data_IF_735747636944
#
_entry.id   IF_735747636944
#
_cell.length_a   1.000
_cell.length_b   1.000
_cell.length_c   1.000
_cell.angle_alpha   90.00
_cell.angle_beta   90.00
_cell.angle_gamma   90.00
#
_symmetry.space_group_name_H-M   'P 1'
#
loop_
_entity.id
_entity.type
_entity.pdbx_description
1 polymer ?
#
# COMPACT_ATOMS: atom_id res chain seq x y z
N UNK A 1 -33.09 -40.70 75.05
CA UNK A 1 -31.53 -40.49 76.05
C UNK A 1 -31.14 -41.81 76.32
N UNK A 2 -29.85 -41.80 75.03
CA UNK A 2 -28.89 -43.06 74.86
C UNK A 2 -28.17 -41.60 74.13
N UNK A 3 -26.56 -41.44 74.23
CA UNK A 3 -25.72 -41.35 75.97
C UNK A 3 -24.10 -40.78 75.04
N UNK A 4 -23.80 -39.70 75.61
CA UNK A 4 -22.58 -39.08 74.83
C UNK A 4 -21.50 -39.88 74.67
N UNK A 5 -21.54 -41.22 74.70
CA UNK A 5 -20.55 -42.09 74.17
C UNK A 5 -20.39 -42.00 72.41
N UNK A 6 -21.35 -42.07 71.39
CA UNK A 6 -21.62 -42.30 70.57
C UNK A 6 -21.19 -41.54 69.78
N UNK A 7 -20.78 -39.96 70.39
CA UNK A 7 -20.75 -38.63 69.28
C UNK A 7 -18.86 -38.82 69.39
N UNK A 8 -18.53 -39.54 70.36
CA UNK A 8 -16.52 -39.18 70.51
C UNK A 8 -15.93 -40.49 69.17
N UNK A 9 -17.01 -41.79 68.69
CA UNK A 9 -16.55 -42.35 67.81
C UNK A 9 -16.68 -41.98 66.50
N UNK A 10 -17.68 -40.72 66.37
CA UNK A 10 -17.99 -40.38 65.39
C UNK A 10 -16.89 -39.16 64.98
N UNK A 11 -16.33 -38.47 65.74
CA UNK A 11 -15.60 -37.45 65.18
C UNK A 11 -14.21 -37.87 65.26
N UNK A 12 -13.80 -38.84 65.77
CA UNK A 12 -12.13 -39.76 65.30
C UNK A 12 -12.60 -40.05 63.93
N UNK A 13 -13.13 -40.61 63.19
CA UNK A 13 -13.69 -41.15 62.03
C UNK A 13 -13.83 -40.28 61.30
N UNK A 14 -13.70 -38.77 61.08
CA UNK A 14 -14.02 -37.78 60.39
C UNK A 14 -12.11 -36.95 59.84
N UNK A 15 -12.00 -37.02 61.28
CA UNK A 15 -10.34 -37.05 60.94
C UNK A 15 -9.40 -37.30 59.75
N UNK A 16 -9.34 -38.56 59.46
CA UNK A 16 -8.38 -39.30 58.77
C UNK A 16 -9.19 -39.39 57.38
N UNK A 17 -10.87 -38.99 57.21
CA UNK A 17 -11.20 -38.81 55.40
C UNK A 17 -11.03 -37.66 55.40
N UNK A 18 -10.79 -36.17 55.79
CA UNK A 18 -10.15 -34.79 55.38
C UNK A 18 -9.23 -34.88 55.01
N UNK A 19 -8.01 -35.76 55.81
CA UNK A 19 -6.70 -35.79 55.03
C UNK A 19 -6.54 -36.21 53.64
N UNK A 20 -7.26 -37.63 53.75
CA UNK A 20 -7.07 -38.62 51.99
C UNK A 20 -7.88 -37.17 51.29
N UNK A 21 -8.74 -36.60 51.15
CA UNK A 21 -8.90 -36.03 50.38
C UNK A 21 -8.12 -34.77 49.87
N UNK A 22 -7.81 -33.83 51.33
CA UNK A 22 -6.49 -32.78 50.84
C UNK A 22 -5.72 -33.73 50.07
N UNK A 23 -5.39 -34.63 49.47
CA UNK A 23 -3.95 -34.83 49.12
C UNK A 23 -4.04 -35.19 47.45
N UNK A 24 -5.41 -35.79 47.74
CA UNK A 24 -5.79 -36.00 46.26
C UNK A 24 -5.97 -34.72 45.38
N UNK A 25 -6.49 -33.76 45.23
CA UNK A 25 -6.79 -32.56 45.29
C UNK A 25 -5.45 -31.82 44.56
N UNK A 26 -4.51 -32.26 45.16
CA UNK A 26 -3.16 -31.26 44.74
C UNK A 26 -2.47 -32.27 43.69
N UNK A 27 -2.53 -33.75 43.49
CA UNK A 27 -1.93 -34.71 42.61
C UNK A 27 -2.86 -33.84 41.24
N UNK A 28 -4.16 -33.76 41.36
CA UNK A 28 -4.88 -33.86 40.01
C UNK A 28 -4.70 -32.19 39.29
N UNK A 29 -4.31 -31.21 39.95
CA UNK A 29 -4.22 -30.00 39.79
C UNK A 29 -2.36 -30.16 38.97
N UNK A 30 -1.26 -30.51 39.74
CA UNK A 30 -0.30 -31.20 38.83
C UNK A 30 -0.25 -31.83 37.41
N UNK A 31 -1.09 -32.53 36.97
CA UNK A 31 -1.32 -33.11 35.75
C UNK A 31 -1.98 -33.03 34.87
N UNK A 32 -2.87 -32.22 35.04
CA UNK A 32 -3.52 -30.90 34.00
C UNK A 32 -2.97 -29.93 33.56
N UNK A 33 -1.43 -29.41 34.41
CA UNK A 33 -0.91 -28.77 33.88
C UNK A 33 0.25 -29.28 33.12
N UNK A 34 0.78 -30.32 32.74
CA UNK A 34 1.44 -31.01 32.40
C UNK A 34 1.49 -31.15 30.89
N UNK A 35 0.17 -31.87 30.26
CA UNK A 35 -0.74 -32.15 29.01
C UNK A 35 -0.47 -30.47 28.09
N UNK A 36 -0.51 -29.51 28.75
CA UNK A 36 -0.48 -28.23 28.34
C UNK A 36 0.68 -27.92 27.31
N UNK A 37 1.88 -28.81 27.63
CA UNK A 37 3.45 -28.27 27.01
C UNK A 37 4.17 -29.24 26.48
N UNK A 38 2.70 -30.19 25.92
CA UNK A 38 3.23 -31.08 24.44
C UNK A 38 2.52 -31.48 23.29
N UNK A 39 1.51 -30.45 22.84
CA UNK A 39 1.98 -30.50 21.37
C UNK A 39 2.72 -29.74 20.64
N UNK A 40 3.74 -30.59 19.86
CA UNK A 40 4.85 -29.99 19.44
C UNK A 40 4.58 -28.62 18.70
N UNK A 41 5.56 -27.73 18.42
CA UNK A 41 5.62 -26.66 17.62
C UNK A 41 5.83 -27.25 16.53
N UNK A 42 4.55 -27.59 15.36
CA UNK A 42 4.23 -27.15 14.13
C UNK A 42 4.36 -25.56 13.89
N UNK A 43 5.48 -24.90 13.92
CA UNK A 43 5.69 -23.76 12.92
C UNK A 43 4.98 -23.47 12.28
N UNK A 44 3.27 -22.76 12.68
CA UNK A 44 2.76 -22.44 11.66
C UNK A 44 3.70 -21.40 11.12
N UNK A 45 4.15 -21.45 9.58
CA UNK A 45 4.44 -19.79 9.08
C UNK A 45 3.75 -19.35 9.99
N UNK A 46 4.59 -18.06 10.48
CA UNK A 46 4.24 -16.57 10.97
C UNK A 46 3.91 -16.06 9.72
N UNK A 47 2.47 -16.09 9.62
CA UNK A 47 1.63 -14.84 8.80
C UNK A 47 2.18 -13.86 9.17
N UNK A 48 3.33 -13.43 8.23
CA UNK A 48 4.27 -12.52 8.00
C UNK A 48 2.32 -11.49 7.66
N UNK A 49 2.07 -10.59 8.70
CA UNK A 49 1.49 -9.43 8.90
C UNK A 49 2.05 -8.78 7.34
N UNK A 50 1.57 -8.85 6.72
CA UNK A 50 1.81 -7.93 5.23
C UNK A 50 1.50 -6.26 5.68
N UNK A 51 2.33 -6.17 6.78
CA UNK A 51 2.46 -4.54 7.23
C UNK A 51 2.11 -4.01 6.08
N UNK A 52 1.01 -2.70 5.64
CA UNK A 52 0.52 -1.79 4.91
C UNK A 52 2.13 -1.28 4.71
N UNK A 53 2.20 -0.83 3.39
CA UNK A 53 2.94 0.23 3.01
C UNK A 53 3.38 1.41 3.84
N UNK A 54 4.77 1.73 4.47
CA UNK A 54 4.79 2.73 5.79
C UNK A 54 4.71 4.04 5.02
N UNK A 55 4.69 4.09 3.55
CA UNK A 55 3.97 5.32 3.08
C UNK A 55 2.74 5.53 2.93
N UNK A 56 1.95 6.55 3.51
CA UNK A 56 0.81 6.73 3.74
C UNK A 56 0.06 7.19 2.04
N UNK A 57 1.12 7.77 1.09
CA UNK A 57 0.96 8.36 0.29
C UNK A 57 0.69 7.01 -0.87
N UNK A 58 1.02 6.07 -0.29
CA UNK A 58 0.68 4.50 -1.32
C UNK A 58 -0.54 4.48 -1.78
N UNK A 59 -1.07 4.41 -2.57
CA UNK A 59 -2.88 4.47 -2.84
C UNK A 59 -3.00 2.74 -3.50
N UNK A 60 -3.54 2.39 -2.80
CA UNK A 60 -4.23 0.63 -3.38
C UNK A 60 -5.51 1.00 -4.37
N UNK A 61 -5.02 0.11 -5.28
CA UNK A 61 -5.59 -0.10 -6.54
C UNK A 61 -5.90 -1.88 -6.22
N UNK A 62 -7.52 -1.99 -6.56
CA UNK A 62 -8.10 -2.93 -6.71
C UNK A 62 -8.54 -2.87 -8.53
N UNK A 63 -8.06 -3.44 -9.55
CA UNK A 63 -8.52 -3.30 -10.66
C UNK A 63 -10.05 -3.62 -11.30
N UNK A 64 -10.06 -5.15 -10.32
CA UNK A 64 -11.10 -5.99 -10.45
C UNK A 64 -12.43 -5.44 -9.85
N UNK A 65 -12.40 -4.59 -8.50
CA UNK A 65 -13.60 -4.57 -8.05
C UNK A 65 -13.88 -2.69 -8.78
N UNK A 66 -13.14 -2.34 -9.38
CA UNK A 66 -13.79 -0.70 -9.97
C UNK A 66 -12.80 -0.86 -11.32
N UNK A 67 -14.04 -0.10 -12.87
CA UNK A 67 -13.43 0.04 -13.98
C UNK A 67 -12.95 1.22 -14.04
N UNK A 68 -12.57 2.20 -13.47
CA UNK A 68 -11.42 3.57 -12.89
C UNK A 68 -11.57 3.70 -11.36
N UNK A 69 -10.12 3.87 -11.42
CA UNK A 69 -9.39 4.69 -9.58
C UNK A 69 -8.50 6.06 -10.35
N UNK A 70 -9.35 7.19 -9.59
CA UNK A 70 -8.75 8.88 -9.73
C UNK A 70 -7.00 8.30 -8.74
N UNK A 71 -5.79 8.59 -9.20
CA UNK A 71 -4.90 8.52 -8.55
C UNK A 71 -4.74 10.14 -7.88
N UNK A 72 -4.55 10.25 -6.50
CA UNK A 72 -4.74 11.92 -5.87
C UNK A 72 -3.21 11.75 -5.21
N UNK A 73 -2.52 12.56 -4.54
CA UNK A 73 -1.54 12.82 -3.80
C UNK A 73 -0.03 12.58 -4.34
N UNK A 74 -0.13 13.49 -5.63
CA UNK A 74 1.34 13.00 -6.23
C UNK A 74 1.81 13.45 -5.60
N UNK A 75 3.49 13.13 -4.98
CA UNK A 75 4.49 13.76 -5.23
C UNK A 75 5.13 14.18 -6.44
N UNK A 76 5.92 15.30 -5.98
CA UNK A 76 5.96 16.71 -7.47
C UNK A 76 7.08 17.81 -7.32
N UNK A 77 7.79 17.70 -8.44
CA UNK A 77 8.94 18.28 -8.45
C UNK A 77 9.12 19.17 -9.42
N UNK A 78 9.40 20.25 -9.64
CA UNK A 78 9.71 21.20 -10.71
C UNK A 78 11.42 21.09 -10.77
N UNK A 79 11.99 20.99 -12.47
CA UNK A 79 12.81 20.53 -12.64
C UNK A 79 13.09 19.07 -13.66
N UNK A 80 14.54 19.14 -14.27
CA UNK A 80 14.71 17.81 -15.67
C UNK A 80 15.33 16.85 -15.12
N UNK A 81 15.39 15.96 -14.16
CA UNK A 81 16.39 15.06 -13.70
C UNK A 81 15.60 13.93 -14.37
N UNK A 82 16.53 13.10 -15.54
CA UNK A 82 16.23 11.88 -15.93
C UNK A 82 15.97 10.69 -14.67
N UNK A 83 17.16 10.77 -13.88
CA UNK A 83 17.04 10.13 -12.47
C UNK A 83 15.61 10.13 -11.67
N UNK A 84 14.79 11.12 -11.78
CA UNK A 84 13.42 10.77 -11.44
C UNK A 84 12.86 10.30 -11.92
N UNK A 85 12.78 9.59 -12.51
CA UNK A 85 12.03 8.65 -13.03
C UNK A 85 11.78 6.92 -12.85
N UNK A 86 13.13 7.08 -11.88
CA UNK A 86 13.68 5.54 -11.63
C UNK A 86 12.80 5.08 -9.97
N UNK A 87 12.80 3.68 -9.90
CA UNK A 87 12.25 3.02 -8.61
C UNK A 87 12.84 3.53 -6.85
N UNK A 88 14.38 3.26 -7.34
CA UNK A 88 15.45 3.79 -6.11
C UNK A 88 15.64 5.29 -6.20
N UNK A 89 14.68 6.02 -6.87
CA UNK A 89 14.95 7.53 -6.34
C UNK A 89 14.17 8.06 -5.09
N UNK A 90 14.67 8.71 -3.94
CA UNK A 90 13.58 8.75 -3.04
C UNK A 90 13.36 10.59 -3.23
N UNK A 91 12.35 10.72 -3.37
CA UNK A 91 11.04 11.78 -3.57
C UNK A 91 10.13 12.00 -2.35
N UNK A 92 10.87 11.22 -1.26
CA UNK A 92 10.66 11.89 -0.10
C UNK A 92 10.41 13.28 0.70
N UNK A 93 11.46 13.88 0.35
CA UNK A 93 11.46 15.66 0.17
C UNK A 93 10.70 16.26 -1.03
N UNK A 94 9.94 15.68 -1.89
CA UNK A 94 8.84 16.41 -2.53
C UNK A 94 7.77 16.81 -2.29
N UNK A 95 7.36 17.77 -2.44
CA UNK A 95 5.86 18.20 -2.56
C UNK A 95 4.60 17.10 -2.83
N UNK A 96 3.28 17.37 -1.64
CA UNK A 96 2.38 16.17 -2.22
C UNK A 96 0.97 17.04 -3.14
N UNK A 97 0.97 17.05 -4.14
CA UNK A 97 0.04 17.88 -4.53
C UNK A 97 -1.22 16.80 -5.13
N UNK A 98 -2.14 17.66 -5.35
CA UNK A 98 -3.93 16.54 -5.91
C UNK A 98 -3.01 15.58 -7.80
N UNK A 99 -2.06 16.33 -8.25
CA UNK A 99 -2.13 15.91 -9.16
C UNK A 99 -2.66 16.63 -9.98
N UNK A 100 -3.99 17.32 -10.19
CA UNK A 100 -4.68 17.99 -10.97
C UNK A 100 -4.55 19.95 -10.73
N UNK A 101 -4.71 20.48 -11.97
CA UNK A 101 -5.38 21.64 -12.29
C UNK A 101 -3.84 22.63 -12.64
N UNK A 102 -4.27 23.86 -12.17
CA UNK A 102 -2.59 24.59 -12.86
C UNK A 102 -1.56 24.62 -11.84
N UNK A 103 -0.36 24.84 -12.83
CA UNK A 103 0.80 24.23 -11.78
C UNK A 103 0.97 25.76 -10.98
N UNK A 104 0.33 27.27 -11.44
CA UNK A 104 0.43 28.11 -10.86
C UNK A 104 -0.58 28.57 -9.14
N UNK A 105 -1.37 27.50 -9.53
CA UNK A 105 -2.16 27.60 -8.01
C UNK A 105 -1.66 26.71 -7.19
N UNK A 106 -0.74 25.74 -7.42
CA UNK A 106 0.11 24.65 -6.54
C UNK A 106 1.22 24.96 -6.01
N UNK A 107 1.69 26.45 -6.29
CA UNK A 107 3.12 27.25 -6.18
C UNK A 107 4.20 26.64 -6.78
N UNK A 108 4.26 25.85 -8.19
CA UNK A 108 4.54 25.42 -8.93
C UNK A 108 5.23 26.18 -10.13
N UNK A 109 6.75 26.30 -10.46
CA UNK A 109 6.80 27.20 -11.74
C UNK A 109 5.21 26.96 -13.04
N UNK A 110 5.48 28.02 -13.57
CA UNK A 110 4.10 28.18 -14.58
C UNK A 110 4.96 27.81 -15.83
N UNK A 111 6.30 27.59 -15.87
CA UNK A 111 6.64 27.15 -17.19
C UNK A 111 8.16 26.20 -16.72
N UNK A 112 8.55 25.27 -17.58
CA UNK A 112 9.24 24.38 -17.41
C UNK A 112 9.35 22.83 -17.38
N UNK A 113 9.41 21.87 -16.76
CA UNK A 113 9.45 20.55 -16.62
C UNK A 113 9.16 20.64 -14.47
N UNK A 114 7.93 19.41 -15.16
CA UNK A 114 7.36 19.21 -13.63
C UNK A 114 7.42 17.89 -13.37
N UNK A 115 8.00 17.02 -12.69
CA UNK A 115 7.64 15.50 -12.35
C UNK A 115 6.84 15.44 -11.38
N UNK A 116 6.11 14.27 -11.57
CA UNK A 116 5.04 13.62 -10.66
C UNK A 116 5.28 12.63 -10.76
N UNK A 117 5.20 11.55 -9.09
CA UNK A 117 5.41 10.42 -8.62
C UNK A 117 4.34 9.64 -7.99
N UNK A 118 3.89 8.81 -8.22
CA UNK A 118 2.94 7.97 -7.56
C UNK A 118 2.81 6.52 -7.16
N UNK A 119 3.36 6.04 -6.29
CA UNK A 119 3.35 4.38 -5.68
C UNK A 119 2.20 4.28 -5.42
N UNK A 120 1.69 2.99 -6.08
CA UNK A 120 0.43 2.13 -5.74
C UNK A 120 0.73 0.79 -5.54
N UNK A 121 -0.44 0.55 -4.97
CA UNK A 121 0.18 -1.43 -4.67
C UNK A 121 -1.26 -1.60 -5.45
N UNK A 122 -1.04 -2.98 -6.13
CA UNK A 122 -1.72 -3.59 -6.58
C UNK A 122 -1.29 -5.64 -6.04
N UNK A 123 -2.66 -5.48 -4.55
CA UNK A 123 -2.95 -6.59 -3.88
C UNK A 123 -3.12 -7.90 -4.66
N UNK A 124 -3.62 -8.05 -5.54
CA UNK A 124 -4.50 -8.65 -6.29
C UNK A 124 -3.83 -9.25 -7.63
N UNK A 125 -3.65 -10.36 -8.28
CA UNK A 125 -3.53 -9.99 -10.04
C UNK A 125 -4.86 -10.01 -10.75
N UNK A 126 -4.60 -8.97 -11.67
CA UNK A 126 -5.46 -8.78 -12.65
C UNK A 126 -6.25 -9.80 -13.35
N UNK A 127 -7.47 -9.54 -13.60
CA UNK A 127 -8.40 -10.72 -14.34
C UNK A 127 -7.49 -10.64 -15.76
N UNK A 128 -7.50 -12.53 -16.37
CA UNK A 128 -7.21 -12.28 -17.37
C UNK A 128 -7.68 -11.62 -18.90
N UNK A 129 -9.05 -11.52 -18.72
CA UNK A 129 -10.02 -10.92 -19.65
C UNK A 129 -9.94 -9.71 -19.17
N UNK A 130 -9.18 -8.98 -18.29
CA UNK A 130 -8.88 -7.47 -18.17
C UNK A 130 -7.59 -6.67 -18.35
N UNK A 131 -7.38 -5.55 -18.83
CA UNK A 131 -6.12 -4.50 -18.99
C UNK A 131 -5.82 -3.38 -18.03
N UNK A 132 -5.15 -3.38 -17.75
CA UNK A 132 -4.86 -1.92 -17.08
C UNK A 132 -4.32 -0.75 -18.34
N UNK A 133 -4.64 0.24 -18.01
CA UNK A 133 -4.38 1.39 -18.30
C UNK A 133 -4.09 2.68 -17.56
N UNK A 134 -2.96 3.56 -17.83
CA UNK A 134 -3.19 4.59 -17.26
C UNK A 134 -4.02 5.88 -17.93
N UNK A 135 -5.38 6.32 -18.01
CA UNK A 135 -5.80 7.50 -18.77
C UNK A 135 -5.31 9.17 -18.07
N UNK A 136 -4.80 10.15 -19.18
CA UNK A 136 -4.78 10.90 -18.76
C UNK A 136 -5.80 12.36 -19.40
N UNK A 137 -6.75 12.47 -18.91
CA UNK A 137 -7.89 12.95 -19.52
C UNK A 137 -7.25 14.82 -20.42
N UNK A 138 -7.02 15.18 -19.66
CA UNK A 138 -6.93 17.06 -20.21
C UNK A 138 -5.34 17.13 -20.04
N UNK A 139 -4.35 16.56 -20.80
CA UNK A 139 -2.78 17.19 -21.21
C UNK A 139 -2.65 17.59 -22.07
N UNK A 140 -2.25 18.88 -22.37
CA UNK A 140 -1.88 19.22 -23.57
C UNK A 140 -0.75 19.61 -23.45
N UNK A 141 0.04 19.37 -22.31
CA UNK A 141 1.13 19.68 -22.26
C UNK A 141 1.99 18.08 -23.03
N UNK A 142 3.81 18.55 -23.16
CA UNK A 142 3.98 17.07 -23.60
C UNK A 142 4.73 16.13 -22.18
N UNK A 143 4.30 15.29 -22.65
CA UNK A 143 4.89 14.50 -21.58
C UNK A 143 5.39 12.90 -21.82
N UNK A 144 6.09 12.62 -20.75
CA UNK A 144 6.61 11.28 -20.79
C UNK A 144 5.82 10.60 -19.85
N UNK A 145 5.50 9.00 -19.80
CA UNK A 145 4.92 8.53 -18.98
C UNK A 145 5.99 7.05 -18.13
N UNK A 146 6.40 7.31 -17.45
CA UNK A 146 7.76 5.66 -17.20
C UNK A 146 6.42 4.61 -15.83
N UNK A 147 6.79 3.46 -16.57
CA UNK A 147 5.92 2.85 -14.90
C UNK A 147 7.19 1.61 -14.61
N UNK A 148 7.53 1.48 -13.31
CA UNK A 148 8.97 0.90 -12.70
C UNK A 148 10.14 1.46 -13.46
N UNK A 149 10.25 3.12 -13.89
CA UNK A 149 11.33 3.59 -14.46
C UNK A 149 11.33 3.18 -16.10
N UNK A 150 10.69 2.16 -16.36
CA UNK A 150 10.73 2.28 -18.03
C UNK A 150 9.89 3.19 -18.43
N UNK A 151 10.26 3.86 -19.76
CA UNK A 151 9.18 4.62 -20.49
C UNK A 151 8.29 3.82 -21.28
N UNK A 152 6.74 4.08 -21.01
CA UNK A 152 5.93 3.40 -21.66
C UNK A 152 5.40 4.27 -22.18
N UNK A 153 4.83 5.63 -22.49
CA UNK A 153 4.38 6.35 -23.64
C UNK A 153 5.10 7.99 -23.78
N UNK A 154 4.85 8.41 -24.96
CA UNK A 154 5.81 9.86 -25.12
C UNK A 154 4.12 10.12 -25.98
N UNK A 155 3.91 11.82 -25.13
CA UNK A 155 2.91 12.25 -26.06
C UNK A 155 3.59 13.75 -26.02
N UNK A 156 4.30 14.15 -27.47
CA UNK A 156 4.95 15.65 -27.98
C UNK A 156 6.66 14.85 -27.56
N UNK A 157 7.20 16.14 -26.82
CA UNK A 157 8.62 15.98 -26.95
C UNK A 157 8.97 17.07 -25.03
N UNK A 158 8.59 16.10 -24.34
CA UNK A 158 9.11 16.96 -23.19
C UNK A 158 10.74 17.62 -23.15
N UNK A 159 10.82 18.68 -22.62
CA UNK A 159 12.43 19.62 -22.84
C UNK A 159 11.52 21.13 -21.63
N UNK A 160 12.79 21.39 -21.07
CA UNK A 160 13.50 22.45 -20.22
C UNK A 160 13.55 23.23 -21.03
N UNK A 161 14.27 23.15 -22.67
CA UNK A 161 14.41 24.15 -23.54
C UNK A 161 13.48 24.66 -24.74
N UNK A 162 12.22 25.94 -24.58
CA UNK A 162 11.49 25.94 -25.07
C UNK A 162 11.27 25.54 -26.94
N UNK A 163 12.39 25.71 -27.29
CA UNK A 163 13.04 25.40 -28.76
C UNK A 163 13.26 23.63 -29.30
N UNK A 164 13.23 23.55 -28.26
CA UNK A 164 13.01 22.00 -28.42
C UNK A 164 11.92 21.04 -27.57
N UNK A 165 10.99 21.81 -27.30
CA UNK A 165 9.54 21.27 -26.75
C UNK A 165 8.82 21.11 -27.48
N UNK A 166 7.93 19.92 -27.79
CA UNK A 166 6.66 19.90 -29.43
C UNK A 166 5.96 19.37 -28.16
N UNK A 167 4.61 19.97 -28.17
CA UNK A 167 3.42 20.17 -27.14
C UNK A 167 3.07 18.62 -28.14
N UNK A 168 1.91 18.14 -26.99
CA UNK A 168 1.24 16.67 -27.25
C UNK A 168 -0.48 17.20 -27.29
N UNK A 169 -0.97 15.91 -27.62
CA UNK A 169 -2.21 16.30 -28.23
C UNK A 169 -3.16 15.91 -26.88
N UNK A 170 -3.94 16.59 -26.49
CA UNK A 170 -4.92 15.94 -25.38
C UNK A 170 -5.64 14.86 -25.16
N UNK A 171 -5.62 14.06 -24.01
CA UNK A 171 -6.02 12.80 -24.17
C UNK A 171 -5.10 11.92 -24.66
N UNK A 172 -4.68 10.95 -22.96
CA UNK A 172 -3.93 10.41 -23.33
C UNK A 172 -4.05 8.94 -22.76
N UNK A 173 -4.55 7.47 -23.59
CA UNK A 173 -4.49 6.45 -22.96
C UNK A 173 -3.11 5.43 -22.56
N UNK A 174 -2.70 5.28 -21.55
CA UNK A 174 -1.41 4.39 -22.12
C UNK A 174 -1.57 3.09 -21.26
N UNK A 175 -1.98 1.59 -21.97
CA UNK A 175 -2.14 0.84 -21.86
C UNK A 175 -1.10 0.22 -21.10
N UNK A 176 -0.75 -0.76 -19.79
CA UNK A 176 0.39 -1.33 -19.10
C UNK A 176 0.34 -2.36 -19.91
N UNK A 177 1.42 -3.22 -20.40
CA UNK A 177 1.58 -4.27 -20.73
C UNK A 177 1.85 -5.30 -19.63
N UNK A 178 1.08 -6.63 -20.00
CA UNK A 178 0.08 -7.53 -18.79
C UNK A 178 1.93 -8.42 -17.67
N UNK A 179 2.84 -8.03 -18.91
CA UNK A 179 4.21 -8.32 -18.22
C UNK A 179 4.60 -7.74 -16.72
N UNK A 180 4.71 -6.14 -16.81
CA UNK A 180 4.44 -5.22 -15.93
C UNK A 180 3.38 -5.16 -15.15
N UNK A 181 2.20 -5.55 -14.96
CA UNK A 181 1.18 -5.34 -14.60
C UNK A 181 0.80 -6.61 -13.28
N UNK A 182 2.06 -6.92 -12.49
CA UNK A 182 1.84 -8.10 -11.33
C UNK A 182 1.44 -7.63 -10.30
N UNK A 183 1.13 -8.67 -9.25
CA UNK A 183 1.18 -7.67 -7.79
C UNK A 183 1.84 -7.01 -7.33
N UNK A 184 1.70 -6.13 -6.77
CA UNK A 184 2.77 -5.43 -5.56
C UNK A 184 3.43 -4.07 -5.88
N UNK A 185 4.12 -3.32 -5.60
CA UNK A 185 4.34 -1.85 -5.07
C UNK A 185 4.75 -1.61 -6.87
N UNK A 186 4.30 -0.83 -7.55
CA UNK A 186 4.44 -0.03 -8.84
C UNK A 186 4.66 1.22 -8.37
N UNK A 187 5.59 2.20 -9.20
CA UNK A 187 5.59 3.26 -9.38
C UNK A 187 5.73 4.06 -10.45
N UNK A 188 4.53 5.26 -10.69
CA UNK A 188 4.48 5.75 -11.79
C UNK A 188 5.22 7.14 -12.39
N UNK A 189 5.70 7.31 -12.85
CA UNK A 189 6.71 8.59 -12.48
C UNK A 189 6.18 9.21 -14.55
N UNK A 190 5.68 10.73 -14.00
CA UNK A 190 5.38 11.56 -15.43
C UNK A 190 6.58 12.42 -15.50
N UNK A 191 7.10 12.78 -16.59
CA UNK A 191 8.10 13.92 -16.86
C UNK A 191 7.15 14.72 -17.85
N UNK A 192 6.28 16.10 -17.34
CA UNK A 192 5.43 17.17 -17.73
C UNK A 192 6.08 17.93 -18.04
N UNK A 193 6.16 18.31 -19.51
CA UNK A 193 7.28 19.92 -19.31
C UNK A 193 5.69 21.45 -20.48
N UNK A 194 5.80 22.37 -20.04
CA UNK A 194 5.19 23.35 -20.76
C UNK A 194 6.13 24.46 -20.69
N UNK A 195 7.09 24.25 -21.89
CA UNK A 195 8.11 25.16 -21.68
C UNK A 195 8.09 26.46 -22.64
N UNK A 196 7.77 25.96 -24.13
CA UNK A 196 7.39 26.86 -25.04
C UNK A 196 5.92 26.47 -25.38
N UNK A 197 4.79 26.28 -24.46
CA UNK A 197 3.31 26.43 -25.19
C UNK A 197 2.64 27.28 -23.37
N UNK A 198 1.57 28.01 -24.18
CA UNK A 198 0.65 28.34 -22.82
C UNK A 198 0.25 27.70 -22.05
N UNK A 199 0.24 27.97 -20.74
CA UNK A 199 -0.16 26.34 -19.49
C UNK A 199 -1.57 26.25 -19.13
N UNK A 200 -1.42 25.14 -18.74
CA UNK A 200 -2.90 24.55 -18.15
C UNK A 200 -3.18 23.34 -18.63
N UNK A 201 -3.77 22.56 -17.48
CA UNK A 201 -4.74 21.72 -17.87
C UNK A 201 -6.02 21.93 -17.45
N UNK A 202 -6.88 22.35 -18.04
CA UNK A 202 -8.04 22.76 -18.24
C UNK A 202 -9.05 22.11 -17.37
N UNK A 203 -8.76 20.40 -16.93
CA UNK A 203 -9.55 20.03 -16.16
C UNK A 203 -8.28 18.85 -15.21
N UNK A 204 -8.80 18.01 -14.27
CA UNK A 204 -8.42 16.54 -13.58
C UNK A 204 -7.77 16.12 -14.57
N UNK A 205 -6.32 15.96 -14.21
CA UNK A 205 -5.62 15.30 -15.46
C UNK A 205 -5.80 13.57 -15.24
N UNK A 206 -6.08 12.43 -14.39
CA UNK A 206 -6.17 11.32 -14.14
C UNK A 206 -7.74 10.67 -13.04
N UNK A 207 -8.33 9.66 -14.25
CA UNK A 207 -9.27 9.03 -13.78
C UNK A 207 -8.95 7.53 -14.08
#
# INVERSE_FOLDING_TARGET
>A
MRSARDVKYILDRLGDSTLAFCVEVRAVTRFLLAILFLVGATGAPAAQSLSAPVDETVQYVFPDEADAVKLVWWRTAAGDKPRWALPNYSDESWALTPGSGLWVLQDIPPKGVVWYRKAIFLPEPIDSFKSLALYMVASVAACEVYWDGELIARNGKPSSDPHKERAGTSGLIVPIPRRMSGTGMHLIALRVSNAGAFSGLIESPIQ
#
